data_IF_995178964402
#
_entry.id   IF_995178964402
#
_cell.length_a   1.000
_cell.length_b   1.000
_cell.length_c   1.000
_cell.angle_alpha   90.00
_cell.angle_beta   90.00
_cell.angle_gamma   90.00
#
_symmetry.space_group_name_H-M   'P 1'
#
loop_
_entity.id
_entity.type
_entity.pdbx_description
1 polymer ?
#
# COMPACT_ATOMS: atom_id res chain seq x y z
N UNK A 1 -4.99 12.66 -24.52
CA UNK A 1 -3.55 12.09 -23.60
C UNK A 1 -4.41 12.20 -22.32
N UNK A 2 -4.78 13.14 -21.58
CA UNK A 2 -5.00 13.09 -20.18
C UNK A 2 -5.87 11.92 -19.65
N UNK A 3 -6.72 11.03 -20.33
CA UNK A 3 -7.55 9.85 -20.28
C UNK A 3 -6.35 8.70 -19.84
N UNK A 4 -5.03 8.33 -20.49
CA UNK A 4 -4.00 7.12 -20.64
C UNK A 4 -3.70 7.62 -18.76
N UNK A 5 -3.31 8.95 -18.69
CA UNK A 5 -2.62 9.46 -17.45
C UNK A 5 -3.12 8.79 -16.38
N UNK A 6 -4.54 9.02 -16.59
CA UNK A 6 -5.52 8.94 -15.37
C UNK A 6 -5.74 7.40 -15.06
N UNK A 7 -5.17 6.73 -15.91
CA UNK A 7 -5.33 5.41 -16.18
C UNK A 7 -4.22 4.98 -15.23
N UNK A 8 -3.09 5.49 -15.82
CA UNK A 8 -1.78 4.84 -15.28
C UNK A 8 -1.62 5.22 -13.43
N UNK A 9 -2.33 6.13 -13.17
CA UNK A 9 -2.15 7.41 -11.85
C UNK A 9 -2.97 6.48 -10.93
N UNK A 10 -4.50 6.24 -11.39
CA UNK A 10 -5.16 5.15 -10.43
C UNK A 10 -5.17 3.66 -10.83
N UNK A 11 -4.10 2.96 -11.55
CA UNK A 11 -3.50 1.66 -11.67
C UNK A 11 -2.34 1.66 -9.88
N UNK A 12 -1.38 2.43 -10.49
CA UNK A 12 -0.02 2.75 -9.50
C UNK A 12 -0.55 3.58 -7.68
N UNK A 13 -2.04 3.88 -7.66
CA UNK A 13 -2.67 4.35 -6.74
C UNK A 13 -3.06 3.24 -6.21
N UNK A 14 -3.92 1.97 -6.94
CA UNK A 14 -4.61 0.73 -6.53
C UNK A 14 -3.69 -0.72 -6.15
N UNK A 15 -2.17 -0.22 -6.46
CA UNK A 15 -1.32 -1.12 -6.09
C UNK A 15 -0.55 -1.06 -4.66
N UNK A 16 -0.39 0.94 -4.62
CA UNK A 16 -0.16 0.95 -3.69
C UNK A 16 -1.00 0.83 -2.18
N UNK A 17 -2.09 0.91 -2.20
CA UNK A 17 -2.98 0.42 -1.06
C UNK A 17 -3.31 -1.43 -0.90
N UNK A 18 -3.21 -1.94 -1.98
CA UNK A 18 -3.06 -3.07 -2.36
C UNK A 18 -1.50 -3.96 -0.50
N UNK A 19 -0.46 -3.37 -1.80
CA UNK A 19 0.97 -3.41 -0.68
C UNK A 19 0.78 -2.79 0.86
N UNK A 20 0.08 -2.07 0.96
CA UNK A 20 -0.21 -1.09 2.10
C UNK A 20 -1.01 -2.02 3.12
N UNK A 21 -2.32 -2.73 2.63
CA UNK A 21 -2.47 -3.37 3.42
C UNK A 21 -2.56 -4.82 3.25
N UNK A 22 -1.41 -5.21 2.70
CA UNK A 22 -0.66 -6.78 2.78
C UNK A 22 0.55 -6.67 3.96
N UNK A 23 0.81 -5.34 3.98
CA UNK A 23 2.25 -5.06 4.84
C UNK A 23 1.30 -4.88 6.27
N UNK A 24 0.27 -4.25 6.70
CA UNK A 24 -0.78 -4.26 7.73
C UNK A 24 -1.05 -5.53 8.05
N UNK A 25 -0.91 -6.35 7.26
CA UNK A 25 -1.60 -7.96 7.87
C UNK A 25 -0.46 -8.68 8.50
N UNK A 26 1.02 -8.34 7.83
CA UNK A 26 1.77 -9.35 8.03
C UNK A 26 2.31 -9.26 9.26
N UNK A 27 2.02 -10.15 10.36
CA UNK A 27 2.28 -10.07 11.41
C UNK A 27 3.74 -11.23 11.65
N UNK A 28 4.71 -10.84 11.80
CA UNK A 28 6.36 -11.14 12.27
C UNK A 28 5.59 -12.10 13.97
N UNK A 29 6.54 -13.02 13.24
CA UNK A 29 5.94 -14.40 14.43
C UNK A 29 7.89 -14.81 14.75
N UNK A 30 8.74 -14.06 16.06
CA UNK A 30 9.68 -14.20 16.12
C UNK A 30 9.40 -15.21 17.32
N UNK A 31 9.96 -16.07 16.61
CA UNK A 31 10.46 -18.01 17.68
C UNK A 31 12.09 -17.73 17.73
N UNK A 32 12.54 -17.85 19.37
CA UNK A 32 13.70 -17.84 19.91
C UNK A 32 14.52 -18.95 20.69
N UNK A 33 15.37 -19.37 20.44
CA UNK A 33 15.65 -20.78 20.64
C UNK A 33 16.37 -21.39 21.78
N UNK A 34 15.94 -22.73 22.43
CA UNK A 34 16.49 -23.30 23.90
C UNK A 34 17.65 -23.26 23.83
N UNK A 35 18.61 -23.01 24.87
CA UNK A 35 19.95 -22.65 24.81
C UNK A 35 20.63 -24.29 25.02
N UNK A 36 19.73 -25.56 25.41
CA UNK A 36 19.68 -26.37 25.24
C UNK A 36 18.93 -27.66 24.21
N UNK A 37 18.56 -27.49 23.50
CA UNK A 37 17.41 -27.83 22.62
C UNK A 37 16.99 -27.48 21.10
N UNK A 38 15.79 -27.62 20.16
CA UNK A 38 15.69 -27.88 19.01
C UNK A 38 15.40 -26.42 18.67
N UNK A 39 15.36 -26.02 17.30
CA UNK A 39 15.54 -24.62 16.96
C UNK A 39 14.36 -23.89 17.08
N UNK A 40 14.59 -22.49 17.12
CA UNK A 40 13.34 -21.71 16.87
C UNK A 40 13.90 -20.28 16.00
N UNK A 41 12.53 -20.40 15.61
CA UNK A 41 12.41 -19.58 14.14
C UNK A 41 11.81 -18.19 14.29
N UNK A 42 13.04 -17.82 14.37
CA UNK A 42 12.84 -15.53 13.90
C UNK A 42 12.35 -15.21 12.74
N UNK A 43 11.12 -15.32 12.75
CA UNK A 43 11.07 -14.75 11.71
C UNK A 43 10.29 -12.95 11.97
N UNK A 44 11.83 -11.74 11.51
CA UNK A 44 11.47 -11.09 11.43
C UNK A 44 11.52 -9.68 10.28
N UNK A 45 9.91 -9.88 9.27
CA UNK A 45 10.08 -9.02 9.08
C UNK A 45 8.29 -8.27 9.15
N UNK A 46 8.59 -7.14 10.29
CA UNK A 46 7.47 -6.70 10.47
C UNK A 46 7.57 -5.27 9.66
N UNK A 47 7.00 -4.96 8.71
CA UNK A 47 7.34 -3.73 7.80
C UNK A 47 6.61 -2.85 9.39
N UNK A 48 7.22 -1.60 9.62
CA UNK A 48 6.94 -0.54 10.74
C UNK A 48 5.43 -0.23 10.20
N UNK A 49 4.20 -0.23 11.39
CA UNK A 49 3.23 0.25 11.40
C UNK A 49 3.15 2.03 10.74
N UNK A 50 4.39 2.37 10.60
CA UNK A 50 3.96 3.76 9.84
C UNK A 50 4.55 3.48 8.38
N UNK A 51 5.38 2.63 7.99
CA UNK A 51 5.34 2.08 6.82
C UNK A 51 4.56 2.04 5.95
N UNK A 52 2.72 0.99 6.57
CA UNK A 52 2.15 0.49 6.37
C UNK A 52 1.29 1.89 6.40
N UNK A 53 0.96 2.58 7.08
CA UNK A 53 0.36 3.38 7.11
C UNK A 53 0.80 4.56 5.75
N UNK A 54 1.79 5.01 6.07
CA UNK A 54 2.31 5.70 4.47
C UNK A 54 1.66 5.33 3.13
N UNK A 55 2.07 4.03 3.21
CA UNK A 55 1.20 3.32 1.58
C UNK A 55 -0.03 3.22 1.37
N UNK A 56 -0.73 2.85 2.55
CA UNK A 56 -1.99 3.38 2.80
C UNK A 56 -2.40 4.84 2.08
N UNK A 57 -2.10 5.55 2.68
CA UNK A 57 -2.70 6.94 2.72
C UNK A 57 -2.26 7.74 1.41
N UNK A 58 -1.03 7.41 0.81
CA UNK A 58 -0.67 8.03 -0.03
C UNK A 58 -1.02 7.16 -1.47
N UNK A 59 -1.47 5.84 -1.38
CA UNK A 59 -2.27 4.91 -2.80
C UNK A 59 -3.53 6.08 -2.64
N UNK A 60 -4.39 6.51 -1.03
CA UNK A 60 -5.90 6.82 -1.06
C UNK A 60 -6.15 8.14 -1.41
N UNK A 61 -4.83 8.90 -1.39
CA UNK A 61 -4.55 10.56 -1.99
C UNK A 61 -4.66 10.54 -3.43
N UNK A 62 -3.60 9.72 -3.75
CA UNK A 62 -3.03 9.32 -5.49
C UNK A 62 -4.93 9.09 -6.33
N UNK A 63 -5.50 8.05 -5.57
CA UNK A 63 -6.74 7.81 -6.07
C UNK A 63 -7.55 8.87 -5.80
N UNK A 64 -7.99 9.71 -5.09
CA UNK A 64 -8.90 10.79 -4.76
C UNK A 64 -8.18 11.65 -5.52
N UNK A 65 -6.68 12.28 -6.06
CA UNK A 65 -6.22 13.28 -6.91
C UNK A 65 -7.01 13.27 -8.29
N UNK A 66 -7.03 11.80 -8.64
CA UNK A 66 -7.22 11.27 -9.74
C UNK A 66 -8.94 11.49 -10.00
N UNK A 67 -9.33 11.05 -9.18
CA UNK A 67 -10.63 11.18 -9.51
C UNK A 67 -11.44 12.54 -9.43
N UNK A 68 -10.83 13.47 -8.68
CA UNK A 68 -11.06 14.86 -9.15
C UNK A 68 -10.19 15.68 -10.26
N UNK A 69 -9.49 15.20 -10.70
CA UNK A 69 -8.88 15.02 -12.05
C UNK A 69 -10.09 14.92 -13.12
N UNK A 70 -10.45 13.83 -13.42
CA UNK A 70 -11.32 12.96 -13.66
C UNK A 70 -12.83 14.04 -14.29
N UNK A 71 -13.17 13.94 -12.85
CA UNK A 71 -14.89 14.65 -12.15
C UNK A 71 -14.31 16.30 -13.27
N UNK A 72 -13.43 16.79 -12.87
CA UNK A 72 -13.11 18.22 -13.65
C UNK A 72 -13.09 18.33 -15.06
N UNK A 73 -12.09 17.29 -15.53
CA UNK A 73 -12.71 17.31 -17.06
C UNK A 73 -13.60 17.02 -17.61
N UNK A 74 -14.34 16.05 -16.95
CA UNK A 74 -16.16 15.92 -17.56
C UNK A 74 -16.79 16.98 -17.69
N UNK A 75 -16.72 17.84 -16.35
CA UNK A 75 -17.34 19.35 -16.26
C UNK A 75 -16.93 20.40 -17.35
N UNK A 76 -15.74 20.39 -17.75
CA UNK A 76 -14.98 21.39 -18.83
C UNK A 76 -15.32 20.84 -20.23
N UNK A 77 -16.17 19.65 -20.06
CA UNK A 77 -16.42 19.26 -21.60
C UNK A 77 -17.93 18.61 -21.68
N UNK A 78 -18.66 19.79 -21.24
CA UNK A 78 -20.32 19.93 -21.01
C UNK A 78 -20.45 21.53 -21.14
#
# INVERSE_FOLDING_TARGET
MMKWICGFTGLAGGVLVIAGALFTRNKAVTLIGGADGPTSIFIAAKPSPVTSTVLLASGIIIILGTIIIVVRNLKNHK
#
